data_IF_822866731481
#
_entry.id   IF_822866731481
#
_cell.length_a   1.000
_cell.length_b   1.000
_cell.length_c   1.000
_cell.angle_alpha   90.00
_cell.angle_beta   90.00
_cell.angle_gamma   90.00
#
_symmetry.space_group_name_H-M   'P 1'
#
loop_
_entity.id
_entity.type
_entity.pdbx_description
1 polymer ?
#
# COMPACT_ATOMS: atom_id res chain seq x y z
N UNK A 1 11.02 14.99 -8.09
CA UNK A 1 11.13 13.28 -7.47
C UNK A 1 12.07 12.83 -5.97
N UNK A 2 12.90 13.07 -6.68
CA UNK A 2 14.05 12.78 -5.39
C UNK A 2 14.08 13.49 -4.18
N UNK A 3 13.85 14.98 -4.89
CA UNK A 3 13.76 15.81 -2.91
C UNK A 3 12.17 15.60 -2.01
N UNK A 4 11.19 15.35 -3.26
CA UNK A 4 10.33 14.77 -2.51
C UNK A 4 10.11 13.77 -1.60
N UNK A 5 10.82 12.53 -2.54
CA UNK A 5 11.31 11.22 -1.82
C UNK A 5 12.12 11.48 0.03
N UNK A 6 12.93 12.61 -0.87
CA UNK A 6 13.80 12.75 1.13
C UNK A 6 13.37 13.43 1.83
N UNK A 7 12.29 14.51 1.37
CA UNK A 7 11.68 15.26 2.82
C UNK A 7 10.94 14.03 3.55
N UNK A 8 10.00 13.25 2.44
CA UNK A 8 8.77 12.14 3.22
C UNK A 8 10.00 11.51 4.07
N UNK A 9 11.33 11.23 3.88
CA UNK A 9 11.98 10.33 4.55
C UNK A 9 12.77 10.97 5.65
N UNK A 10 12.40 12.09 5.83
CA UNK A 10 12.71 13.09 6.80
C UNK A 10 14.20 14.08 6.99
N UNK A 11 14.70 14.32 5.33
CA UNK A 11 15.83 14.85 5.35
C UNK A 11 16.85 14.12 4.21
N UNK A 12 16.72 12.71 4.77
CA UNK A 12 18.06 11.25 4.69
C UNK A 12 17.33 10.14 4.46
N UNK A 13 17.78 9.43 3.67
CA UNK A 13 17.58 7.73 4.10
C UNK A 13 18.12 7.36 5.50
N UNK A 14 19.71 7.90 5.96
CA UNK A 14 19.57 7.96 6.98
C UNK A 14 18.94 7.85 8.10
N UNK A 15 18.72 9.05 8.29
CA UNK A 15 17.67 9.94 9.22
C UNK A 15 16.35 8.61 9.29
N UNK A 16 16.05 8.47 8.13
CA UNK A 16 14.75 7.66 7.88
C UNK A 16 14.71 6.49 8.61
N UNK A 17 16.08 5.30 8.28
CA UNK A 17 16.61 4.36 8.64
C UNK A 17 17.13 4.56 10.60
N UNK A 18 17.23 5.50 11.00
CA UNK A 18 18.02 5.84 11.98
C UNK A 18 16.24 6.25 12.85
N UNK A 19 15.51 6.96 12.46
CA UNK A 19 14.04 7.07 13.13
C UNK A 19 13.14 5.36 13.21
N UNK A 20 14.18 4.47 12.89
CA UNK A 20 13.25 3.04 12.63
C UNK A 20 14.02 2.09 13.18
N UNK A 21 14.95 2.21 14.00
CA UNK A 21 16.21 1.13 14.76
C UNK A 21 15.32 -0.14 15.62
N UNK A 22 14.41 0.48 16.19
CA UNK A 22 13.48 -0.38 16.71
C UNK A 22 13.37 -1.74 16.06
N UNK A 23 12.28 -1.41 14.78
CA UNK A 23 12.08 -2.56 13.57
C UNK A 23 12.99 -2.85 13.64
N UNK A 24 14.09 -2.55 13.02
CA UNK A 24 15.39 -3.21 12.46
C UNK A 24 15.66 -4.19 12.98
N UNK A 25 15.97 -3.62 14.47
CA UNK A 25 16.56 -4.60 15.78
C UNK A 25 15.29 -5.90 15.72
N UNK A 26 14.08 -5.52 15.45
CA UNK A 26 13.29 -6.58 15.92
C UNK A 26 13.18 -7.59 14.80
N UNK A 27 13.52 -7.12 13.09
CA UNK A 27 14.01 -8.13 12.43
C UNK A 27 15.59 -8.46 12.42
N UNK A 28 16.11 -8.17 13.57
CA UNK A 28 17.38 -8.62 13.40
C UNK A 28 17.66 -9.82 14.27
N UNK A 29 16.39 -9.77 15.58
CA UNK A 29 16.46 -10.62 16.42
C UNK A 29 15.48 -11.93 16.07
N UNK A 30 14.52 -11.77 14.98
CA UNK A 30 13.99 -12.77 14.03
C UNK A 30 14.97 -13.52 12.92
N UNK A 31 15.87 -12.54 12.32
CA UNK A 31 16.77 -13.63 11.67
C UNK A 31 17.43 -14.16 12.40
N UNK A 32 17.82 -14.05 13.68
CA UNK A 32 19.52 -14.32 14.61
C UNK A 32 20.46 -13.86 13.68
N UNK A 33 20.36 -12.17 13.01
CA UNK A 33 21.16 -11.53 12.52
C UNK A 33 22.78 -11.46 12.51
N UNK A 34 23.03 -11.50 13.86
CA UNK A 34 24.06 -11.51 14.90
C UNK A 34 24.75 -12.87 14.44
N UNK A 35 24.61 -14.47 14.04
CA UNK A 35 25.19 -15.41 13.95
C UNK A 35 24.73 -15.85 12.41
N UNK A 36 24.46 -15.01 11.14
CA UNK A 36 24.25 -14.87 9.81
C UNK A 36 25.86 -14.91 9.62
N UNK A 37 26.25 -15.00 8.70
CA UNK A 37 27.41 -14.99 7.20
C UNK A 37 27.69 -13.71 7.62
N UNK A 38 26.61 -12.76 7.17
CA UNK A 38 27.38 -11.59 7.11
C UNK A 38 27.74 -10.71 8.05
N UNK A 39 27.49 -11.18 9.76
CA UNK A 39 27.61 -10.70 10.50
C UNK A 39 29.32 -11.12 10.87
N UNK A 40 29.32 -12.81 10.68
CA UNK A 40 30.71 -13.40 11.07
C UNK A 40 31.93 -13.31 10.46
N UNK A 41 31.52 -13.10 9.03
CA UNK A 41 32.62 -12.54 7.89
C UNK A 41 32.95 -10.86 7.99
N UNK A 42 32.29 -10.22 8.88
CA UNK A 42 32.54 -8.69 9.25
C UNK A 42 34.29 -8.69 9.42
N UNK A 43 35.13 -7.86 8.78
CA UNK A 43 35.92 -7.07 8.95
C UNK A 43 36.26 -6.66 10.42
N UNK A 44 35.12 -5.91 10.59
CA UNK A 44 35.21 -4.73 12.11
C UNK A 44 34.20 -5.60 12.60
N UNK A 45 34.92 -6.32 13.67
CA UNK A 45 34.08 -6.94 14.62
C UNK A 45 34.42 -6.32 16.10
N UNK A 46 35.00 -5.33 16.11
CA UNK A 46 34.74 -4.41 17.30
C UNK A 46 33.44 -3.04 18.22
N UNK A 47 32.72 -3.73 16.50
CA UNK A 47 31.46 -2.67 16.83
C UNK A 47 30.07 -3.50 16.71
N UNK A 48 29.08 -3.54 17.17
CA UNK A 48 27.82 -4.37 17.15
C UNK A 48 27.41 -4.86 15.62
N UNK A 49 26.78 -6.23 15.33
CA UNK A 49 26.34 -5.74 13.65
C UNK A 49 25.31 -5.76 13.89
N UNK A 50 25.20 -4.55 12.94
CA UNK A 50 23.79 -4.07 12.57
C UNK A 50 23.32 -4.50 10.74
N UNK A 51 21.89 -4.35 10.82
CA UNK A 51 21.34 -4.47 9.53
C UNK A 51 21.56 -2.99 8.39
N UNK A 52 21.22 -2.36 9.37
CA UNK A 52 21.46 -1.04 8.78
C UNK A 52 23.12 -0.18 8.55
N UNK A 53 23.86 -1.13 9.50
CA UNK A 53 24.92 -0.28 8.94
C UNK A 53 26.02 -1.50 8.16
N UNK A 54 25.89 -2.34 8.36
CA UNK A 54 26.34 -3.97 7.13
C UNK A 54 25.55 -3.12 5.33
N UNK A 55 24.44 -3.33 5.64
CA UNK A 55 23.80 -2.96 4.17
C UNK A 55 23.11 -1.29 4.17
N UNK A 56 23.81 -0.40 3.87
CA UNK A 56 23.48 0.87 3.86
C UNK A 56 22.68 1.09 2.65
N UNK A 57 21.39 1.71 3.00
CA UNK A 57 20.40 2.12 1.78
C UNK A 57 20.59 3.92 1.42
N UNK A 58 20.07 2.98 -0.06
CA UNK A 58 20.59 4.37 -0.76
C UNK A 58 19.40 4.33 -2.08
N UNK A 59 18.79 5.69 -2.29
CA UNK A 59 17.50 5.90 -3.03
C UNK A 59 18.30 6.40 -4.15
N UNK A 60 17.71 5.12 -5.12
CA UNK A 60 18.20 5.12 -6.84
C UNK A 60 17.10 5.53 -7.66
N UNK A 61 17.10 6.69 -8.59
CA UNK A 61 16.04 7.41 -9.24
C UNK A 61 16.43 7.29 -11.07
N UNK A 62 16.01 6.56 -11.47
CA UNK A 62 15.96 6.65 -12.64
C UNK A 62 14.71 7.29 -13.64
N UNK A 63 14.36 7.24 -15.23
CA UNK A 63 13.25 7.53 -15.43
C UNK A 63 12.40 7.43 -15.53
N UNK A 64 12.12 5.85 -15.02
CA UNK A 64 11.73 4.72 -15.56
C UNK A 64 11.25 4.01 -14.05
N UNK A 65 12.39 3.99 -13.12
CA UNK A 65 12.01 3.27 -11.87
C UNK A 65 12.78 4.25 -10.82
N UNK A 66 11.88 4.15 -9.31
CA UNK A 66 12.26 4.42 -8.03
C UNK A 66 12.40 3.02 -7.33
N UNK A 67 14.25 3.18 -6.48
CA UNK A 67 14.08 2.39 -5.69
C UNK A 67 14.79 2.42 -4.32
N UNK A 68 15.14 1.73 -3.40
CA UNK A 68 15.88 1.79 -2.19
C UNK A 68 17.16 0.67 -1.99
N UNK A 69 17.94 0.47 -2.11
CA UNK A 69 18.80 -0.58 -1.69
C UNK A 69 19.04 -0.72 -0.24
N UNK A 70 20.13 -2.10 0.19
CA UNK A 70 20.43 -1.98 1.10
C UNK A 70 19.30 -2.60 2.40
N UNK A 71 19.37 -1.94 3.33
CA UNK A 71 19.02 -3.06 5.01
C UNK A 71 17.14 -2.40 4.34
N UNK A 72 16.63 -0.97 4.29
CA UNK A 72 15.15 -1.03 3.54
C UNK A 72 14.81 -1.76 2.67
N UNK A 73 15.55 -2.19 1.38
CA UNK A 73 14.74 -3.10 0.79
C UNK A 73 14.44 -4.19 1.12
N UNK A 74 15.60 -4.72 1.79
CA UNK A 74 15.58 -6.25 2.28
C UNK A 74 14.95 -6.17 3.47
N UNK A 75 14.79 -5.86 4.29
CA UNK A 75 13.70 -5.74 5.28
C UNK A 75 12.28 -5.51 4.95
N UNK A 76 11.85 -5.05 3.91
CA UNK A 76 10.47 -4.43 3.67
C UNK A 76 9.81 -5.73 2.98
N UNK A 77 10.96 -6.56 2.09
CA UNK A 77 10.67 -8.18 1.52
C UNK A 77 10.74 -8.96 2.22
N UNK A 78 11.73 -8.81 3.25
CA UNK A 78 11.85 -10.37 4.38
C UNK A 78 10.40 -10.00 5.38
N UNK A 79 10.05 -9.08 6.05
CA UNK A 79 8.87 -8.93 6.34
C UNK A 79 7.32 -9.05 5.79
N UNK A 80 7.60 -9.10 4.87
CA UNK A 80 5.93 -9.62 3.79
C UNK A 80 6.58 -10.75 3.19
N UNK A 81 7.48 -11.28 3.33
CA UNK A 81 7.56 -12.81 3.42
C UNK A 81 7.21 -13.62 4.90
N UNK A 82 7.45 -12.57 5.88
CA UNK A 82 7.04 -13.63 7.11
C UNK A 82 5.42 -13.68 7.00
N UNK A 83 4.56 -12.15 6.42
CA UNK A 83 3.43 -12.10 6.43
C UNK A 83 2.84 -13.11 5.93
N UNK A 84 3.56 -13.43 4.34
CA UNK A 84 3.28 -14.39 3.38
C UNK A 84 3.11 -16.21 4.02
N UNK A 85 4.10 -16.13 4.94
CA UNK A 85 4.10 -17.57 5.69
C UNK A 85 3.26 -17.94 6.28
N UNK A 86 2.84 -16.42 7.51
CA UNK A 86 1.60 -16.74 8.33
C UNK A 86 -0.10 -17.19 7.61
N UNK A 87 -0.25 -15.94 6.32
CA UNK A 87 -1.48 -16.10 5.63
C UNK A 87 -1.54 -17.39 5.16
N UNK A 88 -0.40 -18.02 4.22
CA UNK A 88 -0.06 -19.43 3.87
C UNK A 88 -0.40 -20.54 4.90
N UNK A 89 -0.33 -20.63 6.29
CA UNK A 89 -0.64 -21.10 6.88
C UNK A 89 0.48 -22.30 7.37
N UNK A 90 1.77 -22.17 7.40
CA UNK A 90 2.86 -22.28 7.25
C UNK A 90 3.18 -22.74 9.19
N UNK A 91 3.52 -23.77 10.13
CA UNK A 91 3.77 -24.12 11.10
C UNK A 91 4.58 -22.80 11.94
N UNK A 92 5.50 -22.44 11.43
CA UNK A 92 6.25 -21.32 12.27
C UNK A 92 6.47 -20.26 11.35
N UNK A 93 5.88 -19.43 11.19
CA UNK A 93 6.33 -18.10 10.46
C UNK A 93 7.85 -17.17 11.19
N UNK A 94 8.52 -16.59 10.26
CA UNK A 94 9.96 -16.33 11.10
C UNK A 94 10.67 -17.37 12.23
N UNK A 95 10.33 -18.55 11.90
CA UNK A 95 11.12 -19.88 12.55
C UNK A 95 10.68 -19.81 13.70
N UNK A 96 9.07 -19.80 13.86
CA UNK A 96 8.69 -19.78 15.57
C UNK A 96 9.26 -18.24 16.41
N UNK A 97 9.26 -17.12 15.83
CA UNK A 97 9.54 -16.20 16.68
C UNK A 97 8.90 -14.83 16.14
N UNK A 98 8.15 -14.92 15.84
CA UNK A 98 6.98 -14.17 15.27
C UNK A 98 5.53 -14.56 16.53
N UNK A 99 5.70 -13.77 18.07
CA UNK A 99 4.62 -14.42 18.04
C UNK A 99 3.58 -13.66 18.69
N UNK A 100 3.28 -12.65 18.23
CA UNK A 100 2.20 -11.65 19.08
C UNK A 100 2.19 -10.29 17.66
N UNK A 101 0.74 -9.38 17.94
CA UNK A 101 0.38 -8.59 17.62
C UNK A 101 1.18 -7.81 17.34
N UNK A 102 2.12 -6.98 18.09
CA UNK A 102 3.10 -6.07 18.47
C UNK A 102 4.25 -6.29 17.68
N UNK A 103 5.23 -7.50 17.58
CA UNK A 103 6.13 -8.19 16.49
C UNK A 103 5.77 -7.88 15.28
N UNK A 104 4.18 -8.50 14.49
CA UNK A 104 3.79 -8.23 13.29
C UNK A 104 3.58 -6.77 13.27
N UNK A 105 3.11 -5.69 13.70
CA UNK A 105 2.94 -4.37 13.28
C UNK A 105 4.48 -4.11 13.30
N UNK A 106 5.21 -4.21 14.27
CA UNK A 106 6.55 -3.90 14.28
C UNK A 106 7.49 -4.30 12.86
N UNK A 107 7.33 -5.53 12.65
CA UNK A 107 8.18 -5.93 11.69
C UNK A 107 7.32 -5.62 9.92
N UNK A 108 5.96 -5.20 9.85
CA UNK A 108 5.05 -4.75 8.37
C UNK A 108 5.73 -3.15 8.73
N UNK A 109 5.95 -2.54 9.98
CA UNK A 109 5.73 -1.12 9.65
C UNK A 109 7.62 -0.97 8.76
N UNK A 110 8.08 -1.81 8.57
CA UNK A 110 9.30 -1.64 7.33
C UNK A 110 9.24 -1.75 6.34
N UNK A 111 8.14 -2.77 5.81
CA UNK A 111 7.40 -2.54 4.31
C UNK A 111 6.62 -1.49 4.72
N UNK A 112 5.47 -1.65 5.23
CA UNK A 112 4.97 -0.25 4.77
C UNK A 112 5.69 1.15 4.95
N UNK A 113 6.37 1.07 5.47
CA UNK A 113 7.70 2.50 5.71
C UNK A 113 8.42 2.53 3.86
N UNK A 114 8.70 1.40 3.27
CA UNK A 114 9.10 1.44 2.21
C UNK A 114 8.39 2.29 1.05
N UNK A 115 7.15 1.49 1.17
CA UNK A 115 5.84 1.98 0.09
C UNK A 115 5.68 2.97 0.37
N UNK A 116 5.34 4.29 1.83
CA UNK A 116 5.15 5.16 1.62
C UNK A 116 6.29 6.17 1.33
N UNK A 117 7.50 5.80 1.00
CA UNK A 117 8.13 6.38 0.33
C UNK A 117 8.56 6.15 -1.74
N UNK A 118 8.55 4.83 -1.73
CA UNK A 118 8.30 4.03 -2.80
C UNK A 118 7.29 4.90 -4.01
N UNK A 119 6.59 3.90 -3.27
CA UNK A 119 4.71 4.54 -4.01
C UNK A 119 3.82 5.31 -3.64
N UNK A 120 3.86 5.64 -2.39
CA UNK A 120 2.78 6.77 -1.96
C UNK A 120 3.33 8.60 -1.76
N UNK A 121 4.81 8.75 -2.66
CA UNK A 121 5.25 10.11 -2.63
C UNK A 121 4.15 10.42 -4.10
N UNK A 122 3.37 11.86 -3.88
CA UNK A 122 2.80 12.11 -5.33
C UNK A 122 3.65 12.23 -6.44
N UNK A 123 5.05 12.39 -6.64
CA UNK A 123 5.49 12.48 -7.68
C UNK A 123 5.73 11.46 -8.21
N UNK A 124 5.87 10.19 -8.03
CA UNK A 124 5.86 8.50 -8.54
C UNK A 124 4.38 8.01 -8.60
N UNK A 125 3.74 8.52 -7.74
CA UNK A 125 1.87 8.27 -7.44
C UNK A 125 1.51 7.79 -8.41
N UNK A 126 1.44 9.67 -8.84
CA UNK A 126 0.34 10.14 -9.91
C UNK A 126 0.60 9.62 -10.87
N UNK A 127 1.61 9.46 -11.41
CA UNK A 127 2.27 9.15 -12.97
C UNK A 127 1.90 7.41 -12.91
N UNK A 128 2.54 7.00 -12.15
CA UNK A 128 2.07 5.43 -12.09
C UNK A 128 0.51 4.67 -12.00
N UNK A 129 -0.40 5.71 -11.04
CA UNK A 129 -1.50 5.54 -11.16
C UNK A 129 -2.34 5.70 -11.98
N UNK A 130 -1.72 6.59 -13.16
CA UNK A 130 -2.66 7.75 -14.42
C UNK A 130 -3.60 6.67 -15.12
N UNK A 131 -3.19 5.26 -15.62
CA UNK A 131 -4.09 4.18 -16.21
C UNK A 131 -4.98 3.94 -15.94
N UNK A 132 -5.28 3.53 -14.43
CA UNK A 132 -5.98 2.85 -13.39
C UNK A 132 -7.04 3.98 -13.00
N UNK A 133 -6.49 5.42 -12.68
CA UNK A 133 -7.44 6.67 -12.59
C UNK A 133 -7.95 6.64 -13.61
N UNK A 134 -7.68 6.95 -15.01
CA UNK A 134 -8.52 6.96 -16.22
C UNK A 134 -9.46 5.64 -16.11
N UNK A 135 -9.44 4.93 -15.96
CA UNK A 135 -10.00 3.49 -15.67
C UNK A 135 -11.17 3.32 -14.91
N UNK A 136 -10.55 4.12 -13.49
CA UNK A 136 -11.38 3.95 -12.87
C UNK A 136 -12.83 5.36 -13.02
N UNK A 137 -12.40 6.08 -13.29
CA UNK A 137 -13.07 7.33 -13.64
C UNK A 137 -14.17 7.13 -14.56
N UNK A 138 -13.56 6.20 -16.00
CA UNK A 138 -14.28 6.09 -17.24
C UNK A 138 -15.64 5.02 -16.67
N UNK A 139 -15.27 4.01 -15.83
CA UNK A 139 -16.06 2.67 -15.35
C UNK A 139 -17.28 3.23 -14.42
N UNK A 140 -16.82 4.35 -13.36
CA UNK A 140 -17.80 5.03 -12.68
C UNK A 140 -18.68 6.22 -12.97
N UNK A 141 -18.49 6.74 -14.44
CA UNK A 141 -19.03 7.55 -15.05
C UNK A 141 -19.82 6.98 -15.98
N UNK A 142 -21.18 7.40 -15.51
CA UNK A 142 -22.41 7.04 -16.10
C UNK A 142 -22.48 7.94 -17.81
N UNK A 143 -22.49 6.59 -18.63
CA UNK A 143 -22.22 6.83 -20.46
C UNK A 143 -22.93 5.87 -21.20
N UNK A 144 -23.21 6.03 -22.01
CA UNK A 144 -23.91 4.75 -23.05
C UNK A 144 -22.77 3.81 -23.25
N UNK A 145 -23.30 2.54 -22.60
CA UNK A 145 -22.25 1.10 -22.72
C UNK A 145 -21.33 1.23 -24.17
N UNK A 146 -20.27 1.37 -24.27
CA UNK A 146 -19.36 1.26 -25.54
C UNK A 146 -18.28 0.31 -24.69
N UNK A 147 -17.65 -0.39 -26.04
CA UNK A 147 -16.31 -1.54 -25.73
C UNK A 147 -15.04 -0.41 -25.56
N UNK A 148 -14.71 -1.01 -24.75
CA UNK A 148 -13.27 -0.34 -24.09
C UNK A 148 -11.64 -0.88 -24.32
N UNK A 149 -10.94 -0.66 -23.90
CA UNK A 149 -9.77 -1.36 -23.37
C UNK A 149 -9.96 -3.08 -23.19
N UNK A 150 -9.21 -3.80 -23.42
CA UNK A 150 -9.60 -5.21 -23.28
C UNK A 150 -10.93 -5.90 -24.04
N UNK A 151 -11.29 -5.21 -24.61
CA UNK A 151 -12.94 -5.50 -25.05
C UNK A 151 -14.12 -5.42 -24.09
N UNK A 152 -13.73 -5.02 -23.15
CA UNK A 152 -14.65 -4.68 -21.96
C UNK A 152 -15.42 -3.88 -22.59
N UNK A 153 -16.77 -3.59 -22.41
CA UNK A 153 -17.88 -3.23 -22.38
C UNK A 153 -17.83 -2.25 -21.28
N UNK A 154 -17.83 -0.66 -21.09
CA UNK A 154 -18.27 0.30 -19.93
C UNK A 154 -19.01 1.19 -19.91
N UNK A 155 -19.81 2.11 -19.23
CA UNK A 155 -19.77 1.14 -17.89
C UNK A 155 -20.70 -0.06 -17.21
N UNK A 156 -19.80 -1.24 -16.17
CA UNK A 156 -20.82 -1.89 -16.30
C UNK A 156 -21.15 -2.65 -14.95
N UNK A 157 -21.33 -3.20 -14.18
CA UNK A 157 -22.60 -3.25 -12.96
C UNK A 157 -21.09 -3.70 -11.75
N UNK A 158 -20.40 -4.21 -11.86
CA UNK A 158 -19.19 -4.83 -11.60
C UNK A 158 -18.27 -4.66 -12.21
N UNK A 159 -16.59 -4.10 -12.08
CA UNK A 159 -15.54 -4.36 -12.53
C UNK A 159 -14.21 -4.64 -11.46
N UNK A 160 -13.30 -5.46 -11.61
CA UNK A 160 -12.87 -6.72 -11.23
C UNK A 160 -11.08 -6.17 -11.74
N UNK A 161 -10.32 -5.40 -10.66
CA UNK A 161 -9.05 -5.44 -11.86
C UNK A 161 -8.19 -6.11 -10.73
N UNK A 162 -7.37 -7.02 -11.08
CA UNK A 162 -6.48 -7.68 -10.73
C UNK A 162 -5.24 -7.24 -10.65
N UNK A 163 -4.80 -6.05 -9.60
CA UNK A 163 -3.31 -6.27 -9.73
C UNK A 163 -2.26 -6.05 -9.09
N UNK A 164 -1.50 -5.48 -8.30
CA UNK A 164 -0.34 -5.59 -7.08
C UNK A 164 -0.75 -4.36 -6.26
N UNK A 165 0.13 -4.98 -5.05
CA UNK A 165 0.25 -3.82 -3.58
C UNK A 165 0.61 -2.31 -4.20
N UNK A 166 1.54 -1.99 -4.88
CA UNK A 166 1.80 -0.71 -5.72
C UNK A 166 0.92 0.11 -6.07
N UNK A 167 -0.15 -0.72 -7.33
CA UNK A 167 -1.23 0.17 -7.67
C UNK A 167 -1.90 0.53 -6.25
N UNK A 168 -2.52 -0.32 -5.46
CA UNK A 168 -3.03 0.16 -4.09
C UNK A 168 -2.23 1.39 -3.79
N UNK A 169 -0.93 1.32 -3.68
CA UNK A 169 -0.25 2.10 -2.89
C UNK A 169 0.15 3.45 -3.52
N UNK A 170 0.04 3.62 -5.15
CA UNK A 170 -0.20 4.81 -6.25
C UNK A 170 -1.68 5.33 -6.05
N UNK A 171 -2.54 4.54 -6.21
CA UNK A 171 -3.89 5.27 -5.83
C UNK A 171 -4.47 5.89 -5.08
N UNK A 172 -3.93 5.62 -3.87
CA UNK A 172 -4.00 6.04 -2.33
C UNK A 172 -2.82 7.26 -2.38
N UNK A 173 -1.58 7.33 -2.55
CA UNK A 173 -1.18 8.62 -2.67
C UNK A 173 -1.24 9.59 -3.81
N UNK A 174 -1.86 9.05 -4.61
CA UNK A 174 -2.36 9.58 -6.26
C UNK A 174 -3.86 10.77 -5.28
N UNK A 175 -4.95 9.90 -4.72
CA UNK A 175 -6.06 10.18 -4.55
C UNK A 175 -5.77 10.69 -2.57
N UNK A 176 -4.83 10.88 -2.53
CA UNK A 176 -4.40 11.81 -0.62
C UNK A 176 -5.53 10.59 0.26
N UNK A 177 -5.35 9.23 -0.38
CA UNK A 177 -6.26 8.42 0.54
C UNK A 177 -5.23 7.59 1.38
N UNK A 178 -5.75 7.92 2.59
CA UNK A 178 -4.45 7.29 3.84
C UNK A 178 -5.31 6.22 4.61
N UNK A 179 -4.53 5.39 4.91
CA UNK A 179 -5.52 4.15 6.08
C UNK A 179 -4.44 3.58 6.98
N UNK A 180 -5.25 2.78 7.80
CA UNK A 180 -4.78 1.91 8.69
C UNK A 180 -5.54 0.65 8.56
N UNK A 181 -5.36 -1.01 8.89
CA UNK A 181 -6.26 -1.84 8.97
C UNK A 181 -6.35 -2.98 10.21
N UNK A 182 -7.25 -2.04 10.97
CA UNK A 182 -7.42 -3.26 12.01
C UNK A 182 -7.49 -4.75 12.23
N UNK A 183 -6.34 -5.28 12.58
CA UNK A 183 -5.91 -6.67 12.60
C UNK A 183 -5.30 -7.05 11.53
N UNK A 184 -5.04 -6.14 10.58
CA UNK A 184 -3.73 -6.34 9.12
C UNK A 184 -2.51 -5.30 9.02
N UNK A 185 -1.04 -6.06 9.99
CA UNK A 185 -0.33 -4.99 9.86
C UNK A 185 0.41 -4.51 8.56
N UNK A 186 -0.14 -5.22 7.59
CA UNK A 186 0.16 -4.55 6.19
C UNK A 186 -1.07 -3.60 5.65
N UNK A 187 -0.62 -2.70 4.78
CA UNK A 187 -1.59 -2.04 4.40
C UNK A 187 -1.46 -2.41 3.28
N UNK A 188 -1.09 -3.13 2.30
CA UNK A 188 -1.36 -3.22 1.19
C UNK A 188 -1.56 -4.71 0.84
N UNK A 189 -2.51 -5.75 1.96
CA UNK A 189 -2.31 -7.11 2.05
C UNK A 189 -2.95 -7.86 0.72
N UNK A 190 -2.39 -8.96 0.78
CA UNK A 190 -2.67 -10.28 -0.05
C UNK A 190 -4.16 -9.84 -0.24
N UNK A 191 -4.29 -9.86 -1.18
CA UNK A 191 -6.07 -9.96 -1.99
C UNK A 191 -7.24 -8.43 -1.26
N UNK A 192 -6.05 -7.67 -0.46
CA UNK A 192 -6.98 -5.99 -0.31
C UNK A 192 -7.49 -5.76 -1.50
N UNK A 193 -8.42 -4.88 -1.07
CA UNK A 193 -9.37 -4.38 -2.53
C UNK A 193 -9.53 -2.57 -2.12
N UNK A 194 -9.12 -2.33 -2.76
CA UNK A 194 -9.31 -0.35 -2.88
C UNK A 194 -10.82 -0.17 -3.52
N UNK A 195 -12.05 -0.56 -2.98
CA UNK A 195 -13.45 -0.58 -3.75
C UNK A 195 -14.21 0.94 -4.16
N UNK A 196 -13.87 1.20 -5.10
CA UNK A 196 -14.97 2.25 -5.59
C UNK A 196 -16.12 2.28 -5.86
N UNK A 197 -17.42 2.86 -5.07
CA UNK A 197 -18.81 2.18 -5.49
C UNK A 197 -19.50 3.73 -5.89
N UNK A 198 -20.39 3.56 -6.70
CA UNK A 198 -21.12 4.95 -7.44
C UNK A 198 -22.42 4.89 -7.12
N UNK A 199 -23.21 5.32 -5.86
CA UNK A 199 -24.39 5.73 -5.44
C UNK A 199 -25.04 6.59 -6.59
N UNK A 200 -26.72 6.37 -6.03
CA UNK A 200 -27.32 7.66 -6.96
C UNK A 200 -28.16 7.96 -5.95
N UNK A 201 -28.45 8.85 -5.51
CA UNK A 201 -29.57 9.22 -4.58
C UNK A 201 -31.16 9.36 -4.92
N UNK A 202 -31.81 8.87 -4.65
CA UNK A 202 -33.26 8.56 -5.67
C UNK A 202 -33.91 10.11 -4.91
N UNK A 203 -33.82 10.68 -4.33
CA UNK A 203 -34.25 12.03 -4.04
C UNK A 203 -34.25 13.20 -5.25
N UNK A 204 -33.49 13.20 -5.64
CA UNK A 204 -32.66 14.06 -6.55
C UNK A 204 -31.58 13.27 -7.89
N UNK A 205 -31.64 12.64 -8.11
CA UNK A 205 -30.83 11.06 -8.67
C UNK A 205 -29.50 11.80 -9.24
N UNK A 206 -28.89 12.75 -7.80
CA UNK A 206 -27.46 12.95 -7.82
C UNK A 206 -26.63 11.82 -7.44
N UNK A 207 -25.57 12.06 -8.26
CA UNK A 207 -24.44 10.76 -7.90
C UNK A 207 -22.84 10.80 -7.09
N UNK A 208 -22.71 9.83 -6.86
CA UNK A 208 -21.64 9.93 -5.55
C UNK A 208 -21.01 8.96 -5.19
N UNK A 209 -19.71 9.51 -5.26
CA UNK A 209 -18.18 8.18 -4.66
C UNK A 209 -18.48 7.92 -3.27
N UNK A 210 -18.53 6.74 -3.23
CA UNK A 210 -17.61 6.25 -1.85
C UNK A 210 -16.47 5.01 -2.07
N UNK A 211 -15.39 5.30 -1.30
CA UNK A 211 -14.50 4.71 -1.64
C UNK A 211 -13.94 3.67 0.13
N UNK A 212 -13.72 2.47 -0.29
CA UNK A 212 -13.21 1.36 1.36
C UNK A 212 -12.15 0.95 0.74
N UNK A 213 -11.38 0.21 1.77
CA UNK A 213 -10.56 -0.79 1.78
C UNK A 213 -11.17 -1.80 2.46
N UNK A 214 -11.29 -3.06 1.42
CA UNK A 214 -11.70 -4.21 1.74
C UNK A 214 -10.76 -5.16 1.91
N UNK A 215 -10.68 -5.70 3.17
CA UNK A 215 -9.24 -6.75 3.67
C UNK A 215 -9.90 -8.10 4.39
N UNK A 216 -9.03 -8.95 4.32
CA UNK A 216 -8.61 -9.77 5.47
C UNK A 216 -8.06 -9.50 6.61
N UNK A 217 -7.99 -9.53 7.65
CA UNK A 217 -7.24 -9.16 8.71
C UNK A 217 -6.01 -10.56 8.64
N UNK A 218 -4.85 -10.82 9.45
CA UNK A 218 -4.23 -11.66 9.50
C UNK A 218 -4.28 -12.76 9.75
N UNK A 219 -5.09 -13.05 10.97
CA UNK A 219 -5.78 -14.01 11.31
C UNK A 219 -7.05 -14.77 10.35
N UNK A 220 -7.96 -14.00 9.87
CA UNK A 220 -8.91 -14.32 9.09
C UNK A 220 -7.99 -15.03 7.73
N UNK A 221 -6.81 -14.82 7.39
CA UNK A 221 -6.01 -15.66 6.33
C UNK A 221 -5.49 -16.66 7.27
N UNK A 222 -4.56 -16.22 8.50
CA UNK A 222 -4.09 -17.69 8.70
C UNK A 222 -5.02 -18.79 9.30
N UNK A 223 -6.54 -18.41 9.45
CA UNK A 223 -7.23 -19.91 10.34
C UNK A 223 -8.32 -19.67 8.97
N UNK A 224 -8.43 -19.31 7.32
CA UNK A 224 -9.14 -19.44 6.23
C UNK A 224 -10.83 -19.29 6.34
N UNK A 225 -10.83 -18.11 7.41
CA UNK A 225 -11.87 -18.23 7.73
C UNK A 225 -13.09 -17.90 6.35
N UNK A 226 -14.14 -18.72 6.56
CA UNK A 226 -15.04 -18.25 5.30
C UNK A 226 -15.71 -16.84 6.07
N UNK A 227 -15.63 -15.97 4.55
CA UNK A 227 -16.36 -15.00 4.71
C UNK A 227 -17.92 -14.89 4.30
N UNK A 228 -18.81 -13.93 4.98
CA UNK A 228 -20.22 -13.61 4.53
C UNK A 228 -20.75 -12.77 5.35
N UNK A 229 -22.05 -12.34 5.04
CA UNK A 229 -22.51 -10.72 5.50
C UNK A 229 -22.47 -11.07 6.95
N UNK A 230 -22.36 -12.22 7.89
CA UNK A 230 -22.91 -12.47 9.13
C UNK A 230 -20.91 -12.58 9.93
N UNK A 231 -20.19 -12.65 9.20
CA UNK A 231 -18.91 -12.74 9.11
C UNK A 231 -17.64 -12.31 8.10
N UNK A 232 -17.93 -10.74 7.96
CA UNK A 232 -17.60 -9.91 6.77
C UNK A 232 -15.89 -10.31 7.02
N UNK A 233 -15.10 -9.77 5.81
CA UNK A 233 -13.70 -9.29 6.26
C UNK A 233 -13.99 -7.64 6.90
N UNK A 234 -12.51 -7.39 7.15
CA UNK A 234 -12.13 -5.98 7.45
C UNK A 234 -13.04 -5.30 6.51
N UNK A 235 -13.29 -3.95 6.78
CA UNK A 235 -13.76 -2.72 5.52
C UNK A 235 -13.06 -1.42 6.42
N UNK A 236 -12.50 -0.75 6.21
CA UNK A 236 -12.16 0.86 6.49
C UNK A 236 -12.38 1.78 5.26
N UNK A 237 -13.80 2.63 5.68
CA UNK A 237 -14.43 3.75 5.01
C UNK A 237 -13.29 4.32 4.65
N UNK A 238 -13.08 5.15 3.68
CA UNK A 238 -11.89 6.00 3.11
C UNK A 238 -12.70 7.55 2.67
N UNK A 239 -11.83 8.47 3.10
CA UNK A 239 -12.18 10.02 3.06
C UNK A 239 -11.39 10.45 1.97
N UNK A 240 -11.90 11.09 0.75
CA UNK A 240 -10.91 11.57 -0.17
C UNK A 240 -11.03 13.03 0.45
N UNK A 241 -8.98 13.16 0.24
CA UNK A 241 -8.98 15.02 1.39
C UNK A 241 -9.63 15.34 0.50
N UNK A 242 -9.35 15.77 -0.49
CA UNK A 242 -9.96 17.10 -1.85
C UNK A 242 -11.28 17.15 -2.00
N UNK A 243 -11.90 16.35 -1.23
CA UNK A 243 -13.03 16.40 -2.09
C UNK A 243 -13.88 17.62 -0.79
N UNK A 244 -14.73 18.33 -1.80
CA UNK A 244 -15.45 19.53 -0.56
C UNK A 244 -16.65 18.73 -0.30
N UNK A 245 -17.78 18.76 -1.78
CA UNK A 245 -18.81 18.16 -1.78
C UNK A 245 -18.68 17.14 -1.66
N UNK A 246 -19.67 16.88 -0.46
CA UNK A 246 -20.37 15.84 0.40
C UNK A 246 -21.77 15.52 0.51
N UNK A 247 -22.16 14.18 0.89
CA UNK A 247 -23.43 14.01 1.16
C UNK A 247 -23.50 13.69 2.65
N UNK A 248 -24.90 13.49 3.49
CA UNK A 248 -24.35 13.33 4.99
C UNK A 248 -24.01 11.80 5.21
N UNK A 249 -23.58 10.56 4.15
CA UNK A 249 -22.93 9.55 4.44
C UNK A 249 -21.32 9.68 4.22
N UNK A 250 -21.11 10.95 4.07
CA UNK A 250 -19.76 11.39 3.83
C UNK A 250 -19.16 10.67 2.20
N UNK A 251 -19.95 10.79 1.25
CA UNK A 251 -18.96 10.23 0.09
C UNK A 251 -19.40 11.97 -0.47
N UNK A 252 -18.33 11.54 -1.36
CA UNK A 252 -17.88 12.61 -2.84
C UNK A 252 -19.06 12.90 -3.85
N UNK A 253 -19.04 14.02 -4.29
CA UNK A 253 -20.17 13.98 -5.43
C UNK A 253 -19.45 13.80 -6.32
N UNK A 254 -19.90 12.90 -7.43
CA UNK A 254 -19.44 12.23 -8.85
C UNK A 254 -18.78 13.71 -9.79
N UNK A 255 -18.94 14.86 -9.45
CA UNK A 255 -18.42 15.84 -9.97
C UNK A 255 -17.33 16.23 -9.20
N UNK A 256 -16.88 15.92 -7.84
CA UNK A 256 -15.76 16.29 -6.77
C UNK A 256 -14.48 15.36 -7.05
N UNK A 257 -15.37 14.03 -7.41
CA UNK A 257 -14.71 12.71 -7.25
C UNK A 257 -13.82 12.72 -9.24
N UNK A 258 -14.42 13.78 -9.99
CA UNK A 258 -14.33 13.58 -11.36
C UNK A 258 -13.09 14.64 -11.63
N UNK A 259 -13.02 16.04 -10.75
CA UNK A 259 -11.90 17.17 -10.40
C UNK A 259 -11.01 16.70 -9.97
N UNK A 260 -10.97 15.51 -8.67
CA UNK A 260 -10.01 15.06 -8.14
C UNK A 260 -9.08 14.20 -8.91
N UNK A 261 -9.79 13.42 -9.53
CA UNK A 261 -8.89 12.95 -10.79
C UNK A 261 -8.68 13.36 -11.71
N UNK A 262 -8.71 14.23 -12.43
CA UNK A 262 -8.70 15.33 -13.65
C UNK A 262 -7.07 15.97 -13.03
N UNK A 263 -7.30 16.67 -11.26
CA UNK A 263 -6.05 17.36 -11.09
C UNK A 263 -4.78 16.37 -10.81
N UNK A 264 -4.94 14.69 -9.95
CA UNK A 264 -4.35 13.55 -9.60
C UNK A 264 -3.22 13.15 -11.30
N UNK A 265 -4.09 13.08 -12.49
CA UNK A 265 -3.53 12.14 -13.42
C UNK A 265 -2.62 13.61 -13.79
N UNK A 266 -1.51 12.50 -14.47
CA UNK A 266 -0.40 13.35 -15.33
C UNK A 266 -0.90 12.73 -17.07
N UNK A 267 -0.93 13.95 -17.56
CA UNK A 267 -1.73 13.66 -19.24
C UNK A 267 -0.95 13.04 -19.82
N UNK A 268 0.45 13.12 -19.90
CA UNK A 268 1.44 12.14 -20.86
C UNK A 268 1.79 10.77 -20.51
N UNK A 269 0.80 10.58 -19.41
CA UNK A 269 0.89 9.21 -18.69
C UNK A 269 -0.23 8.29 -19.02
N UNK A 270 -0.94 8.64 -19.84
CA UNK A 270 -2.33 8.33 -20.12
C UNK A 270 -1.90 6.82 -21.43
N UNK A 271 -2.95 6.38 -21.55
CA UNK A 271 -2.84 5.24 -22.67
C UNK A 271 -3.15 5.70 -23.58
#
# INVERSE_FOLDING_TARGET
MTDAILSRAGGSIADFTGHRQTAFRELERVLNFPQSNLCLKREKQDESCSLTQALPSELKVSADNVSLTGAVSLASMLTEIFLLQQAQGMPEPGWGRITDSHRWNTLLSLHNAQFYLLQRTPEVARSRATPLLDLIKTALTPHPPQKQAYGVTLPTSVLFIAGHDTNLANLGGALELNWTLPGQPDNTPPGGELVFERWRRLSDNSQWIQVSLVFQTLQQMRDKTPLSLNTPPGEVKLTLAGCEERNAQGMCSLAGFTQIVNEARIPACSL
#
